data_IF_773608031229
#
_entry.id   IF_773608031229
#
_cell.length_a   1.000
_cell.length_b   1.000
_cell.length_c   1.000
_cell.angle_alpha   90.00
_cell.angle_beta   90.00
_cell.angle_gamma   90.00
#
_symmetry.space_group_name_H-M   'P 1'
#
loop_
_entity.id
_entity.type
_entity.pdbx_description
1 polymer ?
#
# COMPACT_ATOMS: atom_id res chain seq x y z
N UNK A 1 16.15 8.64 6.64
CA UNK A 1 14.62 8.37 6.32
C UNK A 1 14.47 8.30 5.01
N UNK A 2 14.29 7.61 3.90
CA UNK A 2 13.70 7.75 2.71
C UNK A 2 12.49 6.99 1.98
N UNK A 3 11.59 7.82 1.20
CA UNK A 3 10.25 7.23 1.09
C UNK A 3 10.72 6.91 -1.17
N UNK A 4 10.52 6.10 -1.02
CA UNK A 4 10.25 5.49 -2.37
C UNK A 4 9.73 4.42 -3.28
N UNK A 5 9.64 4.16 -4.49
CA UNK A 5 8.95 2.75 -5.36
C UNK A 5 9.38 1.78 -4.82
N UNK A 6 8.54 0.76 -4.28
CA UNK A 6 8.49 -0.57 -4.11
C UNK A 6 9.67 -1.14 -5.01
N UNK A 7 10.69 -1.56 -4.97
CA UNK A 7 11.68 -2.92 -5.53
C UNK A 7 11.50 -4.75 -5.05
N UNK A 8 11.51 -5.40 -6.06
CA UNK A 8 11.23 -6.72 -5.74
C UNK A 8 11.86 -7.07 -4.02
N UNK A 9 12.80 -6.50 -3.51
CA UNK A 9 14.37 -6.80 -2.76
C UNK A 9 13.18 -6.50 -1.62
N UNK A 10 12.41 -5.23 -1.21
CA UNK A 10 11.27 -4.58 -0.50
C UNK A 10 10.41 -6.00 0.26
N UNK A 11 10.41 -6.80 -0.92
CA UNK A 11 9.14 -8.09 -0.35
C UNK A 11 8.85 -8.93 0.88
N UNK A 12 10.47 -8.84 1.32
CA UNK A 12 10.34 -9.83 2.67
C UNK A 12 10.07 -8.23 3.88
N UNK A 13 11.06 -7.41 3.81
CA UNK A 13 10.30 -6.09 4.38
C UNK A 13 9.27 -5.95 4.77
N UNK A 14 8.38 -5.54 3.84
CA UNK A 14 7.12 -5.56 3.65
C UNK A 14 6.07 -6.46 4.50
N UNK A 15 6.35 -8.18 4.09
CA UNK A 15 5.79 -8.80 4.21
C UNK A 15 6.28 -9.01 6.19
N UNK A 16 6.77 -8.84 6.13
CA UNK A 16 7.59 -8.50 7.86
C UNK A 16 6.65 -7.71 8.50
N UNK A 17 6.82 -6.44 8.05
CA UNK A 17 6.02 -5.41 8.16
C UNK A 17 4.20 -5.44 8.53
N UNK A 18 3.72 -5.77 7.43
CA UNK A 18 2.61 -6.24 7.14
C UNK A 18 2.13 -7.15 8.69
N UNK A 19 2.64 -8.25 9.02
CA UNK A 19 2.31 -9.20 9.67
C UNK A 19 2.58 -8.80 11.03
N UNK A 20 2.96 -8.05 11.71
CA UNK A 20 3.55 -7.42 12.93
C UNK A 20 2.95 -6.06 12.92
N UNK A 21 1.83 -5.58 12.05
CA UNK A 21 1.32 -3.99 12.18
C UNK A 21 -0.31 -4.84 12.70
N UNK A 22 -0.68 -5.72 11.89
CA UNK A 22 -2.28 -5.78 12.07
C UNK A 22 -2.62 -7.65 12.86
N UNK A 23 -3.61 -7.87 13.35
CA UNK A 23 -3.85 -9.11 14.29
C UNK A 23 -4.00 -10.25 12.95
N UNK A 24 -3.44 -10.13 12.06
CA UNK A 24 -4.19 -11.34 11.34
C UNK A 24 -2.88 -10.87 9.87
N UNK A 25 -2.70 -12.26 9.35
CA UNK A 25 -1.77 -12.20 8.13
C UNK A 25 -2.26 -12.03 7.02
N UNK A 26 -3.20 -11.71 6.71
CA UNK A 26 -4.45 -11.31 5.79
C UNK A 26 -4.13 -10.43 4.70
N UNK A 27 -2.87 -9.00 5.10
CA UNK A 27 -3.09 -8.04 4.68
C UNK A 27 -1.71 -8.49 3.66
N UNK A 28 -1.10 -9.00 4.61
CA UNK A 28 0.64 -9.77 4.17
C UNK A 28 0.22 -10.79 2.80
N UNK A 29 -0.63 -11.40 2.70
CA UNK A 29 -1.08 -12.62 1.59
C UNK A 29 -1.92 -11.46 1.15
N UNK A 30 -2.20 -10.91 0.96
CA UNK A 30 -3.17 -10.11 -0.24
C UNK A 30 -2.22 -9.12 -0.88
N UNK A 31 -1.08 -8.61 0.05
CA UNK A 31 -0.19 -7.71 -1.01
C UNK A 31 0.67 -8.97 -1.30
N UNK A 32 1.21 -10.24 -1.14
CA UNK A 32 1.27 -11.05 -2.04
C UNK A 32 1.09 -11.80 -3.33
N UNK A 33 -0.02 -12.10 -2.61
CA UNK A 33 -0.71 -12.16 -4.09
C UNK A 33 -1.46 -11.32 -5.29
N UNK A 34 -1.43 -10.18 -4.61
CA UNK A 34 -1.81 -9.13 -5.65
C UNK A 34 -0.27 -8.61 -6.35
N UNK A 35 0.90 -8.96 -5.47
CA UNK A 35 2.22 -8.70 -6.52
C UNK A 35 2.51 -9.99 -7.20
N UNK A 36 2.08 -10.92 -7.32
CA UNK A 36 2.43 -12.22 -7.67
C UNK A 36 1.86 -12.26 -9.28
N UNK A 37 -0.03 -11.29 -8.72
CA UNK A 37 -0.48 -11.69 -10.17
C UNK A 37 -0.46 -10.08 -11.03
N UNK A 38 0.36 -9.33 -10.51
CA UNK A 38 0.68 -8.53 -11.24
C UNK A 38 -0.14 -7.20 -11.13
N UNK A 39 -1.01 -7.27 -9.89
CA UNK A 39 -2.38 -6.40 -9.77
C UNK A 39 -1.98 -5.14 -8.74
N UNK A 40 -0.64 -4.88 -8.44
CA UNK A 40 -0.11 -3.84 -7.80
C UNK A 40 0.74 -2.86 -8.82
N UNK A 41 -0.58 -1.93 -8.55
CA UNK A 41 -0.25 -0.95 -9.63
C UNK A 41 0.94 -0.04 -9.23
N UNK A 42 1.19 0.34 -7.78
CA UNK A 42 2.16 1.05 -7.18
C UNK A 42 2.39 0.54 -5.99
N UNK A 43 3.57 0.66 -5.53
CA UNK A 43 3.86 0.58 -3.99
C UNK A 43 5.09 1.39 -3.71
N UNK A 44 4.58 2.11 -2.65
CA UNK A 44 5.49 2.97 -1.89
C UNK A 44 6.18 2.17 -0.62
N UNK A 45 7.44 2.16 -0.60
CA UNK A 45 8.19 2.06 1.22
C UNK A 45 8.91 2.95 1.75
N UNK A 46 8.37 3.31 2.85
CA UNK A 46 9.92 4.21 3.67
C UNK A 46 10.74 3.22 4.44
N UNK A 47 11.74 3.68 3.71
CA UNK A 47 12.55 2.70 4.88
C UNK A 47 13.90 3.97 5.95
N UNK A 48 14.45 3.61 6.91
CA UNK A 48 15.40 4.10 7.74
C UNK A 48 16.77 3.98 7.30
N UNK A 49 17.43 4.72 7.76
CA UNK A 49 18.89 4.37 7.65
C UNK A 49 19.16 3.18 7.81
N UNK A 50 19.28 2.44 8.02
CA UNK A 50 19.80 0.79 8.12
C UNK A 50 19.18 0.12 6.80
N UNK A 51 18.28 0.80 6.31
CA UNK A 51 17.45 0.02 5.24
C UNK A 51 16.27 -0.89 5.64
N UNK A 52 15.64 -0.90 6.45
CA UNK A 52 14.47 -1.37 7.20
C UNK A 52 12.92 -0.78 6.90
N UNK A 53 12.21 -1.75 6.23
CA UNK A 53 11.24 -1.02 5.72
C UNK A 53 10.36 -0.76 6.57
N UNK A 54 9.89 0.39 7.19
CA UNK A 54 9.07 0.90 8.18
C UNK A 54 7.82 1.76 7.91
N UNK A 55 7.49 1.42 6.35
CA UNK A 55 6.10 1.83 6.14
C UNK A 55 5.75 1.31 4.80
N UNK A 56 5.01 1.49 4.23
CA UNK A 56 4.17 0.70 3.34
C UNK A 56 2.62 0.98 3.08
N UNK A 57 2.31 1.34 1.95
CA UNK A 57 1.12 1.64 0.75
C UNK A 57 1.37 0.99 -0.26
N UNK A 58 0.06 0.32 -0.56
CA UNK A 58 -0.60 -0.12 -2.26
C UNK A 58 -1.28 0.15 -2.38
N UNK A 59 -1.61 0.32 -4.07
CA UNK A 59 -2.63 0.84 -5.08
C UNK A 59 -2.59 -0.50 -5.62
N UNK A 60 -3.99 -0.90 -6.07
CA UNK A 60 -4.57 -1.49 -6.96
C UNK A 60 -5.35 -0.99 -7.97
N UNK A 61 -5.91 -1.36 -8.54
CA UNK A 61 -6.65 -1.30 -10.03
C UNK A 61 -8.13 -1.43 -9.02
N UNK A 62 -9.47 -0.93 -9.52
CA UNK A 62 -10.34 -1.16 -8.81
C UNK A 62 -11.78 -0.70 -9.78
N UNK A 63 -12.34 -1.30 -9.66
CA UNK A 63 -13.94 -1.25 -10.43
C UNK A 63 -14.70 -1.16 -10.13
N UNK A 64 -15.22 0.55 -10.69
CA UNK A 64 -16.71 0.73 -10.10
C UNK A 64 -17.87 0.93 -10.62
N UNK A 65 -18.34 -0.06 -10.16
CA UNK A 65 -20.00 -0.91 -11.18
C UNK A 65 -19.63 -1.56 -12.24
N UNK A 66 -18.51 -2.25 -11.89
CA UNK A 66 -17.79 -3.73 -13.10
C UNK A 66 -17.23 -2.61 -14.28
N UNK A 67 -17.05 -1.42 -14.17
CA UNK A 67 -16.23 -0.61 -15.48
C UNK A 67 -15.08 -0.02 -14.55
N UNK A 68 -14.09 -0.33 -15.97
CA UNK A 68 -12.82 -0.37 -15.40
C UNK A 68 -12.49 1.40 -15.36
N UNK A 69 -12.51 2.54 -14.27
CA UNK A 69 -12.73 4.16 -15.11
C UNK A 69 -10.98 4.27 -14.87
N UNK A 70 -10.25 3.13 -14.37
CA UNK A 70 -8.83 4.06 -14.24
C UNK A 70 -8.24 4.17 -12.76
N UNK A 71 -9.28 3.95 -12.33
CA UNK A 71 -9.67 4.43 -10.72
C UNK A 71 -8.50 3.03 -10.16
N UNK A 72 -7.49 3.72 -8.88
CA UNK A 72 -6.60 3.20 -8.18
C UNK A 72 -7.32 3.25 -6.50
N UNK A 73 -7.38 1.92 -6.13
CA UNK A 73 -7.95 1.70 -4.61
C UNK A 73 -6.40 2.01 -4.10
N UNK A 74 -7.22 2.85 -2.60
CA UNK A 74 -5.90 2.10 -1.95
C UNK A 74 -6.01 0.69 -0.77
N UNK A 75 -5.63 -0.50 -1.40
CA UNK A 75 -5.84 -1.43 -0.65
C UNK A 75 -5.52 -1.36 0.94
N UNK A 76 -4.27 -1.02 0.80
CA UNK A 76 -3.59 -0.78 1.84
C UNK A 76 -2.84 0.16 2.68
N UNK A 77 -2.92 0.97 3.72
CA UNK A 77 -1.83 1.63 3.98
C UNK A 77 -1.45 1.56 5.51
N UNK A 78 -0.39 1.24 5.87
CA UNK A 78 0.11 1.58 7.12
C UNK A 78 1.05 2.26 7.24
N UNK A 79 1.32 3.26 7.61
CA UNK A 79 2.56 4.62 7.89
C UNK A 79 2.98 3.97 9.12
N UNK A 80 3.96 3.60 9.30
CA UNK A 80 4.92 3.36 11.02
C UNK A 80 6.19 4.53 11.46
N UNK A 81 5.26 5.97 10.82
CA UNK A 81 5.75 6.84 11.72
C UNK A 81 6.16 6.43 13.30
N UNK A 82 7.35 7.37 13.78
CA UNK A 82 7.00 7.30 15.27
C UNK A 82 5.91 7.84 16.09
N UNK A 83 5.10 8.59 15.68
CA UNK A 83 4.04 9.33 15.94
C UNK A 83 2.63 9.71 15.02
N UNK A 84 2.30 8.69 13.86
CA UNK A 84 1.31 8.55 13.96
C UNK A 84 1.11 6.59 13.54
N UNK A 85 0.25 6.45 14.38
CA UNK A 85 -0.48 5.33 14.28
C UNK A 85 -1.89 5.61 14.20
N UNK A 86 -2.13 5.78 12.25
CA UNK A 86 -3.49 6.14 12.22
C UNK A 86 -3.87 4.74 11.34
N UNK A 87 -4.51 3.98 12.05
CA UNK A 87 -5.56 3.01 10.96
C UNK A 87 -6.02 3.90 9.88
N UNK A 88 -5.47 4.20 8.64
CA UNK A 88 -6.69 5.14 7.87
C UNK A 88 -7.49 3.47 7.16
N UNK A 89 -9.37 4.13 7.40
CA UNK A 89 -9.48 3.13 6.71
C UNK A 89 -9.43 2.71 4.92
N UNK A 90 -9.85 1.46 4.98
CA UNK A 90 -9.15 1.06 3.50
C UNK A 90 -9.86 1.86 1.86
N UNK A 91 -10.36 2.66 2.27
CA UNK A 91 -11.69 3.43 1.02
C UNK A 91 -11.14 4.74 0.76
N UNK A 92 -9.81 4.68 0.13
CA UNK A 92 -9.56 6.20 -0.35
C UNK A 92 -9.29 5.65 -2.11
N UNK A 93 -9.91 5.84 -2.82
CA UNK A 93 -10.15 5.98 -4.07
C UNK A 93 -9.47 7.37 -4.81
N UNK A 94 -8.44 7.15 -5.23
CA UNK A 94 -7.68 8.10 -6.21
C UNK A 94 -8.18 7.78 -7.36
N UNK A 95 -8.44 8.61 -8.54
CA UNK A 95 -8.63 8.66 -10.42
C UNK A 95 -7.05 8.89 -10.33
N UNK A 96 -6.21 8.22 -11.06
CA UNK A 96 -5.05 8.35 -11.75
C UNK A 96 -5.14 9.06 -12.67
N UNK A 97 -5.19 10.46 -12.55
CA UNK A 97 -4.75 11.25 -13.37
C UNK A 97 -5.38 12.91 -13.18
N UNK A 98 -6.05 13.08 -12.41
CA UNK A 98 -6.78 14.38 -12.16
C UNK A 98 -6.88 14.83 -10.09
N UNK A 99 -6.78 15.60 -9.78
CA UNK A 99 -7.43 16.24 -8.82
C UNK A 99 -9.13 16.83 -8.58
N UNK A 100 -9.07 15.93 -7.43
CA UNK A 100 -10.74 16.23 -7.33
C UNK A 100 -11.00 16.85 -5.93
N UNK A 101 -11.21 17.91 -5.51
CA UNK A 101 -11.82 17.98 -4.23
C UNK A 101 -12.49 17.60 -3.81
N UNK A 102 -12.84 16.94 -2.48
CA UNK A 102 -14.39 16.29 -2.00
C UNK A 102 -15.59 18.06 -2.11
N UNK A 103 -16.82 17.51 -2.02
CA UNK A 103 -17.83 18.17 -1.81
C UNK A 103 -17.78 18.33 0.08
#
# INVERSE_FOLDING_TARGET
MLIRVEIPIDAPGIDALLRRSFESDAEAKLVHDLREDGFLTLGLVATDDEGQVVGYVAFSPVDVQGEDLQWVGTILSIITLPKLTSSVSPLLIVQAGGFISLP
#
